data_IF_676230508633
#
_entry.id   IF_676230508633
#
_cell.length_a   1.000
_cell.length_b   1.000
_cell.length_c   1.000
_cell.angle_alpha   90.00
_cell.angle_beta   90.00
_cell.angle_gamma   90.00
#
_symmetry.space_group_name_H-M   'P 1'
#
loop_
_entity.id
_entity.type
_entity.pdbx_description
1 polymer ?
#
# COMPACT_ATOMS: atom_id res chain seq x y z
N UNK A 1 -7.45 19.21 -6.34
CA UNK A 1 -6.40 17.87 -6.35
C UNK A 1 -6.91 16.93 -7.20
N UNK A 2 -6.21 16.38 -7.97
CA UNK A 2 -6.58 14.86 -8.80
C UNK A 2 -6.25 13.80 -7.81
N UNK A 3 -6.80 13.33 -7.10
CA UNK A 3 -6.62 11.98 -6.86
C UNK A 3 -7.11 11.38 -7.81
N UNK A 4 -6.51 9.47 -8.17
CA UNK A 4 -7.03 8.45 -8.98
C UNK A 4 -8.53 8.04 -8.80
N UNK A 5 -9.12 8.19 -9.90
CA UNK A 5 -10.44 7.91 -10.35
C UNK A 5 -10.67 6.55 -9.26
N UNK A 6 -11.84 6.24 -8.75
CA UNK A 6 -12.26 4.84 -8.39
C UNK A 6 -11.90 4.03 -9.11
N UNK A 7 -12.65 4.46 -10.54
CA UNK A 7 -11.92 3.36 -11.58
C UNK A 7 -10.37 3.13 -11.76
N UNK A 8 -9.62 3.60 -11.53
CA UNK A 8 -8.35 3.55 -11.79
C UNK A 8 -7.55 2.51 -10.91
N UNK A 9 -8.16 2.65 -9.67
CA UNK A 9 -7.74 2.11 -7.97
C UNK A 9 -8.20 0.42 -8.23
N UNK A 10 -9.76 0.14 -9.03
CA UNK A 10 -10.14 -1.48 -9.25
C UNK A 10 -9.25 -1.89 -10.40
N UNK A 11 -8.88 -0.53 -11.45
CA UNK A 11 -8.05 -1.30 -12.65
C UNK A 11 -6.69 -1.92 -11.54
N UNK A 12 -6.03 -1.38 -10.87
CA UNK A 12 -4.98 -1.83 -10.81
C UNK A 12 -4.92 -2.54 -9.75
N UNK A 13 -6.14 -3.16 -8.76
CA UNK A 13 -6.31 -3.86 -7.99
C UNK A 13 -6.65 -5.40 -8.89
N UNK A 14 -7.21 -5.07 -9.98
CA UNK A 14 -7.37 -6.42 -10.75
C UNK A 14 -6.23 -7.08 -11.64
N UNK A 15 -5.19 -5.97 -11.93
CA UNK A 15 -3.67 -6.44 -12.36
C UNK A 15 -2.95 -7.08 -11.73
N UNK A 16 -3.42 -6.76 -10.07
CA UNK A 16 -2.28 -7.31 -9.14
C UNK A 16 -2.71 -8.87 -8.76
N UNK A 17 -4.17 -9.10 -9.01
CA UNK A 17 -4.71 -10.29 -8.48
C UNK A 17 -4.70 -10.93 -9.91
N UNK A 18 -4.16 -10.38 -11.18
CA UNK A 18 -4.15 -11.42 -12.01
C UNK A 18 -2.10 -11.50 -11.77
N UNK A 19 -1.55 -10.56 -11.16
CA UNK A 19 -0.05 -11.09 -10.86
C UNK A 19 0.34 -11.74 -10.13
N UNK A 20 -1.09 -12.07 -9.14
CA UNK A 20 -0.47 -13.16 -8.25
C UNK A 20 -1.24 -14.43 -8.71
N UNK A 21 -1.85 -14.58 -9.60
CA UNK A 21 -2.09 -16.00 -10.46
C UNK A 21 -0.93 -16.30 -11.27
N UNK A 22 -0.05 -15.60 -11.50
CA UNK A 22 1.09 -15.92 -12.52
C UNK A 22 2.61 -16.29 -11.69
N UNK A 23 2.51 -15.43 -10.96
CA UNK A 23 3.70 -15.29 -9.73
C UNK A 23 3.29 -15.49 -8.23
N UNK A 24 4.20 -16.09 -6.92
CA UNK A 24 3.81 -16.40 -6.01
C UNK A 24 3.96 -14.62 -5.69
N UNK A 25 3.16 -14.42 -4.71
CA UNK A 25 3.09 -13.21 -3.95
C UNK A 25 2.76 -13.14 -2.47
N UNK A 26 3.79 -12.59 -1.74
CA UNK A 26 3.87 -13.35 0.14
C UNK A 26 3.69 -12.42 0.60
N UNK A 27 4.33 -11.13 -0.03
CA UNK A 27 4.69 -9.79 1.11
C UNK A 27 4.32 -8.70 0.38
N UNK A 28 3.78 -7.94 0.54
CA UNK A 28 3.02 -6.18 0.23
C UNK A 28 3.61 -4.70 0.73
N UNK A 29 4.29 -4.43 0.31
CA UNK A 29 4.25 -3.24 1.26
C UNK A 29 3.46 -1.96 0.15
N UNK A 30 2.36 -1.35 0.88
CA UNK A 30 1.41 -0.17 0.36
C UNK A 30 2.19 1.15 1.23
N UNK A 31 3.00 1.97 0.01
CA UNK A 31 3.38 3.05 0.57
C UNK A 31 2.14 4.08 0.06
N UNK A 32 1.79 5.14 1.41
CA UNK A 32 0.80 6.19 0.63
C UNK A 32 -0.58 5.29 0.87
N UNK A 33 -0.72 4.84 2.46
CA UNK A 33 -1.31 3.65 2.67
C UNK A 33 -3.34 4.52 2.41
N UNK A 34 -3.38 5.83 3.06
CA UNK A 34 -4.63 6.49 3.15
C UNK A 34 -5.47 5.68 3.51
N UNK A 35 -6.76 5.31 3.21
CA UNK A 35 -8.01 4.85 3.72
C UNK A 35 -7.74 2.78 3.99
N UNK A 36 -6.53 2.78 3.03
CA UNK A 36 -5.95 1.46 2.85
C UNK A 36 -6.92 0.99 1.54
N UNK A 37 -7.14 1.27 0.82
CA UNK A 37 -7.79 1.07 -0.46
C UNK A 37 -8.14 -0.05 -0.73
N UNK A 38 -6.31 -0.04 -1.28
CA UNK A 38 -5.79 -1.38 -2.01
C UNK A 38 -5.81 -2.84 -0.94
N UNK A 39 -5.24 -2.52 0.40
CA UNK A 39 -5.89 -3.71 1.30
C UNK A 39 -7.36 -4.28 1.35
N UNK A 40 -7.98 -3.19 1.25
CA UNK A 40 -9.64 -3.29 1.41
C UNK A 40 -9.91 -4.09 0.03
N UNK A 41 -9.66 -3.55 -1.14
CA UNK A 41 -9.97 -4.37 -2.21
C UNK A 41 -9.36 -5.78 -2.74
N UNK A 42 -7.93 -6.10 -1.93
CA UNK A 42 -7.20 -7.35 -2.71
C UNK A 42 -6.95 -8.24 -1.40
N UNK A 43 -7.62 -7.98 0.05
CA UNK A 43 -6.83 -8.96 0.89
C UNK A 43 -8.10 -10.16 0.84
N UNK A 44 -9.53 -9.55 0.87
CA UNK A 44 -10.56 -10.46 0.15
C UNK A 44 -10.40 -12.18 -0.72
N UNK A 45 -9.45 -11.64 -1.63
CA UNK A 45 -8.88 -12.10 -2.85
C UNK A 45 -7.46 -12.98 -3.07
N UNK A 46 -6.31 -12.00 -2.00
CA UNK A 46 -5.60 -12.96 -1.91
C UNK A 46 -4.95 -13.26 -0.37
N UNK A 47 -5.25 -14.71 -0.43
CA UNK A 47 -5.02 -15.26 0.78
C UNK A 47 -3.27 -15.19 1.37
N UNK A 48 -3.57 -15.34 2.74
CA UNK A 48 -1.62 -15.75 3.47
C UNK A 48 -1.03 -14.53 2.60
N UNK A 49 -1.01 -12.96 2.55
CA UNK A 49 -0.24 -12.04 2.20
C UNK A 49 0.12 -11.07 3.34
N UNK A 50 1.39 -10.86 3.70
CA UNK A 50 2.13 -10.15 4.83
C UNK A 50 1.61 -9.07 4.24
N UNK A 51 0.71 -7.96 4.43
CA UNK A 51 0.64 -6.50 4.68
C UNK A 51 1.54 -5.19 5.29
N UNK A 52 2.22 -4.56 4.80
CA UNK A 52 3.14 -3.72 5.54
C UNK A 52 2.43 -2.45 4.55
N UNK A 53 2.60 -1.12 5.63
CA UNK A 53 2.43 0.02 5.27
C UNK A 53 2.89 1.05 5.95
N UNK A 54 2.87 1.99 4.71
CA UNK A 54 3.67 3.84 5.25
C UNK A 54 2.41 4.69 4.88
N UNK A 55 2.20 5.16 6.06
CA UNK A 55 1.60 5.99 6.23
C UNK A 55 1.75 7.48 7.08
N UNK A 56 1.77 8.85 5.93
CA UNK A 56 2.69 9.87 6.77
C UNK A 56 1.82 11.16 7.99
N UNK A 57 0.23 10.34 7.53
CA UNK A 57 -0.67 11.04 7.74
C UNK A 57 -1.35 10.68 9.18
N UNK A 58 -0.88 10.65 10.19
CA UNK A 58 -1.19 9.84 11.24
C UNK A 58 -3.05 10.21 11.67
N UNK A 59 -3.65 11.11 11.70
CA UNK A 59 -5.38 10.64 11.74
C UNK A 59 -5.79 9.48 11.31
N UNK A 60 -5.22 9.41 9.50
CA UNK A 60 -5.88 8.31 8.60
C UNK A 60 -5.55 6.61 9.48
N UNK A 61 -4.23 6.70 10.24
CA UNK A 61 -3.83 5.84 11.14
C UNK A 61 -5.13 5.06 11.63
N UNK A 62 -6.07 6.22 12.80
CA UNK A 62 -6.44 5.92 13.58
C UNK A 62 -8.13 5.60 12.74
N UNK A 63 -8.71 6.99 12.08
CA UNK A 63 -9.47 6.77 11.48
C UNK A 63 -9.88 5.60 10.49
N UNK A 64 -9.07 5.05 10.35
CA UNK A 64 -9.11 3.92 9.16
C UNK A 64 -8.80 2.27 9.74
N UNK A 65 -8.57 2.46 11.18
CA UNK A 65 -8.08 1.43 11.67
C UNK A 65 -6.87 0.59 11.23
N UNK A 66 -6.04 1.26 10.67
CA UNK A 66 -4.92 0.79 9.69
C UNK A 66 -4.07 -0.34 10.30
N UNK A 67 -3.58 -0.14 11.79
CA UNK A 67 -3.26 -1.01 12.39
C UNK A 67 -4.00 -2.43 13.33
N UNK A 68 -4.96 -2.66 12.58
CA UNK A 68 -5.67 -4.03 12.16
C UNK A 68 -5.72 -4.56 11.23
N UNK A 69 -5.09 -4.24 9.96
CA UNK A 69 -5.02 -4.05 8.16
C UNK A 69 -3.61 -4.29 7.88
N UNK A 70 -2.37 -3.74 8.91
CA UNK A 70 -1.17 -4.08 8.31
C UNK A 70 -0.73 -4.52 9.21
N UNK A 71 0.20 -5.77 9.24
CA UNK A 71 1.39 -6.62 10.19
C UNK A 71 2.12 -5.45 10.82
N UNK A 72 2.97 -4.91 9.58
CA UNK A 72 3.59 -3.57 9.56
C UNK A 72 3.39 -2.37 9.30
N UNK A 73 3.09 -1.43 10.10
CA UNK A 73 2.80 -0.29 9.59
C UNK A 73 3.96 1.29 10.10
N UNK A 74 3.92 1.81 9.26
CA UNK A 74 4.94 2.78 10.09
C UNK A 74 4.50 4.27 9.42
N UNK A 75 4.67 5.08 10.59
CA UNK A 75 4.14 6.28 10.57
C UNK A 75 5.07 7.36 10.17
N UNK A 76 5.25 7.52 8.86
CA UNK A 76 6.67 8.28 8.63
C UNK A 76 6.77 8.75 7.47
N UNK A 77 6.99 9.85 6.83
CA UNK A 77 7.46 10.40 5.60
C UNK A 77 8.18 9.00 4.67
N UNK A 78 7.88 8.46 3.88
CA UNK A 78 8.85 7.45 3.07
C UNK A 78 10.09 7.66 2.39
N UNK A 79 10.45 8.92 2.09
CA UNK A 79 11.40 9.37 1.82
C UNK A 79 12.63 9.14 2.50
N UNK A 80 12.23 8.98 3.87
CA UNK A 80 12.91 9.31 5.44
C UNK A 80 12.98 7.45 5.48
N UNK A 81 12.77 6.84 4.86
CA UNK A 81 13.44 5.25 5.16
C UNK A 81 13.92 4.56 4.26
N UNK A 82 15.33 4.22 4.63
CA UNK A 82 16.47 3.48 4.47
C UNK A 82 15.86 2.31 3.92
N UNK A 83 15.57 1.75 2.57
CA UNK A 83 15.29 0.53 1.95
C UNK A 83 15.95 -0.73 2.05
N UNK A 84 17.51 0.21 1.94
CA UNK A 84 18.63 -0.85 2.36
C UNK A 84 18.81 -1.60 3.55
N UNK A 85 18.07 -1.10 4.60
CA UNK A 85 18.28 -1.70 5.83
C UNK A 85 16.22 -1.95 6.03
N UNK A 86 15.59 -3.09 5.29
CA UNK A 86 14.58 -3.63 6.21
C UNK A 86 14.21 -4.67 5.38
N UNK A 87 13.51 -5.34 5.18
CA UNK A 87 12.80 -6.62 4.47
C UNK A 87 12.39 -6.05 3.52
N UNK A 88 12.96 -7.23 1.99
CA UNK A 88 12.35 -7.10 1.09
C UNK A 88 10.88 -7.75 0.83
N UNK A 89 10.00 -7.07 0.00
CA UNK A 89 8.86 -7.07 -0.48
C UNK A 89 8.51 -7.63 -1.70
N UNK A 90 7.63 -8.87 -2.22
CA UNK A 90 7.70 -9.57 -3.75
C UNK A 90 6.55 -8.46 -4.27
N UNK A 91 6.16 -7.39 -3.90
CA UNK A 91 5.42 -5.99 -4.62
C UNK A 91 5.06 -4.79 -3.75
N UNK A 92 5.68 -3.83 -4.65
CA UNK A 92 5.88 -2.20 -3.26
C UNK A 92 4.48 -1.55 -4.57
N UNK A 93 3.38 -1.31 -3.66
CA UNK A 93 2.62 -0.07 -4.17
C UNK A 93 2.40 1.38 -3.96
N UNK A 94 2.81 2.05 -5.28
CA UNK A 94 2.33 3.83 -4.75
C UNK A 94 1.42 4.45 -5.55
N UNK A 95 0.44 4.42 -4.96
CA UNK A 95 -0.97 4.83 -5.43
C UNK A 95 -1.11 6.13 -4.71
N UNK A 96 -1.54 6.89 -5.70
CA UNK A 96 -1.28 8.17 -5.40
C UNK A 96 -0.62 8.96 -5.05
N UNK A 97 1.21 8.60 -4.72
CA UNK A 97 2.00 8.85 -3.78
C UNK A 97 2.64 9.70 -4.80
N UNK A 98 3.26 9.70 -5.83
CA UNK A 98 4.09 10.18 -6.53
C UNK A 98 3.66 11.90 -6.73
N UNK A 99 2.35 11.71 -7.11
CA UNK A 99 1.95 13.12 -7.61
C UNK A 99 1.54 14.47 -6.45
N UNK A 100 1.72 13.82 -5.18
CA UNK A 100 1.58 14.05 -4.03
C UNK A 100 2.91 14.58 -3.25
N UNK A 101 4.38 14.37 -3.92
CA UNK A 101 5.36 14.55 -3.23
C UNK A 101 6.03 15.55 -4.28
N UNK A 102 5.92 17.07 -3.36
CA UNK A 102 6.86 18.04 -4.09
C UNK A 102 8.55 17.23 -4.31
N UNK A 103 9.07 18.04 -5.20
CA UNK A 103 10.58 17.53 -4.90
C UNK A 103 10.99 17.94 -3.63
N UNK A 104 12.24 17.01 -3.65
CA UNK A 104 13.35 17.67 -2.55
C UNK A 104 14.44 18.49 -2.42
#
# INVERSE_FOLDING_TARGET
MLASSKYGKHYTALMIHKLAELVPINSILDVGVGEGTYFNILSPYLENIKWSGIEVWKPYILKYNLGSKYQILINQDVRKINFAEGPSYDLTLFGDVIEHMTKQ
#
